data_IF_684807673698
#
_entry.id   IF_684807673698
#
_cell.length_a   1.000
_cell.length_b   1.000
_cell.length_c   1.000
_cell.angle_alpha   90.00
_cell.angle_beta   90.00
_cell.angle_gamma   90.00
#
_symmetry.space_group_name_H-M   'P 1'
#
loop_
_entity.id
_entity.type
_entity.pdbx_description
1 polymer ?
#
# COMPACT_ATOMS: atom_id res chain seq x y z
N UNK A 1 1.39 -18.86 6.85
CA UNK A 1 2.31 -17.86 5.31
C UNK A 1 1.50 -19.22 4.06
N UNK A 2 1.09 -17.66 3.03
CA UNK A 2 0.57 -18.03 1.86
C UNK A 2 0.39 -16.79 0.73
N UNK A 3 0.92 -17.27 -0.27
CA UNK A 3 0.04 -16.07 -1.35
C UNK A 3 -0.70 -16.90 -2.73
N UNK A 4 -1.09 -16.19 -3.68
CA UNK A 4 -1.34 -16.70 -5.16
C UNK A 4 -0.63 -16.92 -6.06
N UNK A 5 -0.78 -17.52 -6.80
CA UNK A 5 0.47 -17.28 -8.24
C UNK A 5 -0.64 -17.69 -9.52
N UNK A 6 -0.38 -16.79 -10.69
CA UNK A 6 -0.89 -17.38 -11.82
C UNK A 6 0.26 -17.03 -12.66
N UNK A 7 0.22 -17.81 -13.99
CA UNK A 7 1.33 -17.77 -15.08
C UNK A 7 1.19 -16.57 -15.84
N UNK A 8 1.65 -15.60 -16.16
CA UNK A 8 1.32 -14.48 -16.38
C UNK A 8 1.37 -14.55 -18.22
N UNK A 9 1.02 -15.48 -18.57
CA UNK A 9 0.23 -15.66 -20.36
C UNK A 9 -0.57 -14.82 -21.05
N UNK A 10 -0.11 -14.11 -21.80
CA UNK A 10 -0.40 -12.64 -22.54
C UNK A 10 -0.33 -11.55 -21.71
N UNK A 11 0.18 -11.70 -20.42
CA UNK A 11 0.25 -10.67 -19.44
C UNK A 11 1.36 -9.41 -19.81
N UNK A 12 2.22 -9.74 -20.16
CA UNK A 12 3.77 -9.08 -20.56
C UNK A 12 3.97 -8.69 -22.12
N UNK A 13 4.32 -7.56 -22.29
CA UNK A 13 5.32 -7.69 -23.61
C UNK A 13 6.37 -8.57 -24.29
N UNK A 14 6.68 -9.12 -23.06
CA UNK A 14 7.81 -10.18 -23.45
C UNK A 14 6.87 -11.81 -23.86
N UNK A 15 6.04 -11.67 -23.83
CA UNK A 15 4.53 -13.08 -24.07
C UNK A 15 5.51 -15.09 -23.43
N UNK A 16 6.15 -14.72 -22.10
CA UNK A 16 6.15 -15.53 -21.61
C UNK A 16 5.24 -16.83 -21.81
N UNK A 17 6.00 -18.02 -22.31
CA UNK A 17 5.19 -19.58 -22.83
C UNK A 17 5.61 -20.52 -21.64
N UNK A 18 6.28 -20.21 -20.55
CA UNK A 18 6.89 -21.27 -20.08
C UNK A 18 5.94 -20.97 -19.12
N UNK A 19 5.74 -22.37 -17.56
CA UNK A 19 5.67 -22.82 -16.24
C UNK A 19 6.60 -22.99 -15.83
N UNK A 20 6.64 -22.88 -14.79
CA UNK A 20 7.64 -23.47 -13.68
C UNK A 20 6.82 -24.24 -12.49
N UNK A 21 7.42 -25.00 -11.66
CA UNK A 21 7.22 -25.97 -10.26
C UNK A 21 7.89 -24.97 -9.46
N UNK A 22 8.51 -25.00 -7.86
CA UNK A 22 8.70 -24.29 -7.41
C UNK A 22 8.58 -22.82 -6.70
N UNK A 23 7.41 -21.92 -6.58
CA UNK A 23 6.99 -20.89 -7.04
C UNK A 23 6.77 -20.93 -5.51
N UNK A 24 7.47 -20.18 -4.37
CA UNK A 24 7.51 -20.04 -3.26
C UNK A 24 7.98 -18.67 -3.11
N UNK A 25 7.65 -19.37 -1.11
CA UNK A 25 8.90 -18.33 -0.15
C UNK A 25 9.96 -18.08 0.87
N UNK A 26 10.81 -17.38 0.70
CA UNK A 26 12.43 -17.23 1.37
C UNK A 26 12.38 -16.63 2.10
N UNK A 27 12.85 -17.08 3.21
CA UNK A 27 12.45 -16.31 4.21
C UNK A 27 14.48 -15.96 4.83
N UNK A 28 14.74 -14.72 4.56
CA UNK A 28 16.26 -14.22 5.03
C UNK A 28 16.49 -13.18 6.10
N UNK A 29 17.65 -13.44 6.49
CA UNK A 29 18.00 -12.14 7.58
C UNK A 29 18.95 -10.71 7.21
N UNK A 30 19.44 -10.90 5.96
CA UNK A 30 20.07 -10.31 5.19
C UNK A 30 19.17 -9.90 3.58
N UNK A 31 18.81 -8.44 3.41
CA UNK A 31 18.60 -7.86 2.42
C UNK A 31 18.95 -8.73 1.46
N UNK A 32 18.11 -8.75 0.38
CA UNK A 32 19.14 -9.09 -1.49
C UNK A 32 18.33 -7.91 -2.18
N UNK A 33 18.03 -6.91 -2.24
CA UNK A 33 17.56 -6.01 -2.82
C UNK A 33 18.56 -5.52 -3.58
N UNK A 34 18.49 -5.86 -4.98
CA UNK A 34 18.91 -5.04 -6.39
C UNK A 34 18.96 -3.19 -5.98
N UNK A 35 19.85 -2.50 -5.72
CA UNK A 35 19.82 -1.31 -6.06
C UNK A 35 20.55 -0.34 -7.03
N UNK A 36 20.98 -1.63 -8.02
CA UNK A 36 21.44 -1.10 -10.02
C UNK A 36 21.59 -2.25 -10.23
N UNK A 37 22.01 -1.95 -12.15
CA UNK A 37 21.81 -2.98 -12.80
C UNK A 37 23.44 -3.82 -12.84
N UNK A 38 24.13 -3.31 -11.58
CA UNK A 38 25.27 -4.39 -11.37
C UNK A 38 25.99 -5.10 -10.22
N UNK A 39 24.60 -5.53 -9.66
CA UNK A 39 24.94 -6.32 -8.46
C UNK A 39 24.72 -8.09 -8.72
N UNK A 40 25.21 -8.60 -7.68
CA UNK A 40 25.54 -9.83 -7.61
C UNK A 40 24.10 -10.57 -8.32
N UNK A 41 24.43 -11.62 -8.80
CA UNK A 41 23.41 -12.28 -8.91
C UNK A 41 22.42 -13.36 -7.93
N UNK A 42 21.55 -13.74 -7.08
CA UNK A 42 21.00 -14.13 -6.42
C UNK A 42 20.97 -15.52 -6.43
N UNK A 43 21.75 -16.35 -6.13
CA UNK A 43 22.10 -18.31 -6.32
C UNK A 43 20.80 -18.40 -5.64
N UNK A 44 20.44 -19.22 -7.00
CA UNK A 44 19.96 -20.39 -6.33
C UNK A 44 19.98 -21.12 -5.07
N UNK A 45 19.32 -21.35 -4.11
CA UNK A 45 19.76 -22.03 -2.56
C UNK A 45 18.91 -23.42 -2.63
N UNK A 46 18.64 -23.87 -3.50
CA UNK A 46 17.62 -25.24 -3.97
C UNK A 46 17.45 -25.81 -2.72
N UNK A 47 16.65 -24.28 -1.99
CA UNK A 47 15.88 -24.42 -0.65
C UNK A 47 14.65 -23.44 -0.59
N UNK A 48 13.38 -23.59 -0.41
CA UNK A 48 12.90 -22.41 0.06
C UNK A 48 12.06 -22.82 1.45
N UNK A 49 11.43 -22.21 2.25
CA UNK A 49 10.50 -22.13 3.51
C UNK A 49 9.32 -22.78 2.96
N UNK A 50 8.95 -22.26 1.80
CA UNK A 50 7.99 -22.76 1.24
C UNK A 50 8.00 -22.50 -0.52
N UNK A 51 7.43 -23.72 -0.83
CA UNK A 51 7.62 -23.64 -2.37
C UNK A 51 6.12 -25.09 -2.93
N UNK A 52 5.29 -24.72 -4.03
CA UNK A 52 4.67 -25.66 -4.86
C UNK A 52 5.70 -26.74 -5.86
N UNK A 53 5.27 -27.81 -5.64
CA UNK A 53 6.06 -29.09 -5.94
C UNK A 53 5.57 -28.81 -7.91
N UNK A 54 4.31 -28.32 -7.41
CA UNK A 54 3.38 -28.67 -8.96
C UNK A 54 3.93 -27.39 -10.21
N UNK A 55 4.22 -27.94 -11.32
CA UNK A 55 3.81 -26.98 -12.14
C UNK A 55 2.50 -26.14 -12.27
N UNK A 56 2.70 -25.30 -12.13
CA UNK A 56 1.25 -24.11 -12.57
C UNK A 56 1.53 -23.86 -13.57
N UNK A 57 0.42 -24.20 -14.89
CA UNK A 57 0.28 -24.35 -16.41
C UNK A 57 -1.12 -23.55 -16.35
N UNK A 58 -2.07 -23.13 -15.31
CA UNK A 58 -3.53 -22.14 -15.40
C UNK A 58 -2.98 -20.77 -15.70
N UNK A 59 -3.49 -20.49 -16.56
CA UNK A 59 -3.69 -19.44 -17.47
C UNK A 59 -4.38 -18.18 -16.61
N UNK A 60 -5.43 -18.93 -16.55
CA UNK A 60 -7.08 -18.43 -15.74
C UNK A 60 -6.99 -18.17 -14.22
N UNK A 61 -6.92 -19.39 -13.73
CA UNK A 61 -7.17 -19.59 -12.14
C UNK A 61 -5.88 -19.15 -11.29
N UNK A 62 -6.04 -18.29 -10.31
CA UNK A 62 -4.95 -17.98 -9.40
C UNK A 62 -4.68 -19.68 -8.70
N UNK A 63 -3.59 -19.94 -8.51
CA UNK A 63 -2.93 -21.40 -8.08
C UNK A 63 -2.80 -20.70 -6.40
N UNK A 64 -3.54 -21.29 -4.77
CA UNK A 64 -2.46 -20.55 -3.52
C UNK A 64 -1.30 -21.71 -3.54
N UNK A 65 -0.90 -20.87 -2.93
CA UNK A 65 0.71 -21.59 -2.80
C UNK A 65 0.85 -21.18 -1.11
N UNK A 66 0.29 -21.98 -0.37
CA UNK A 66 0.65 -21.89 0.92
C UNK A 66 1.46 -23.39 2.01
N UNK A 67 1.70 -22.73 3.63
CA UNK A 67 2.16 -23.79 4.28
C UNK A 67 2.63 -22.70 5.47
N UNK A 68 3.31 -23.76 6.28
CA UNK A 68 3.63 -23.65 7.69
C UNK A 68 5.16 -23.88 7.89
N UNK A 69 6.12 -23.17 8.00
CA UNK A 69 7.28 -23.73 8.87
C UNK A 69 8.19 -23.41 10.48
N UNK A 70 8.58 -23.51 10.71
CA UNK A 70 9.11 -23.57 12.61
C UNK A 70 9.95 -22.44 12.49
N UNK A 71 10.30 -20.48 12.43
CA UNK A 71 11.18 -19.94 12.47
C UNK A 71 12.46 -20.31 13.28
N UNK A 72 13.48 -20.91 12.81
CA UNK A 72 14.76 -21.22 13.26
C UNK A 72 15.98 -20.04 13.23
N UNK A 73 15.38 -18.62 13.03
CA UNK A 73 16.05 -17.69 12.86
C UNK A 73 15.61 -16.40 12.73
N UNK A 74 16.13 -15.18 13.29
CA UNK A 74 15.08 -14.20 13.48
C UNK A 74 15.69 -12.99 11.75
N UNK A 75 14.54 -13.75 10.73
CA UNK A 75 14.59 -13.55 9.59
C UNK A 75 13.62 -11.99 9.96
N UNK A 76 14.01 -11.65 9.10
CA UNK A 76 13.54 -10.00 8.69
C UNK A 76 13.57 -9.57 7.23
N UNK A 77 13.42 -10.55 6.37
CA UNK A 77 12.69 -10.43 4.58
C UNK A 77 12.39 -11.72 4.01
N UNK A 78 11.32 -11.47 3.76
CA UNK A 78 10.77 -11.79 2.80
C UNK A 78 10.92 -12.17 1.13
N UNK A 79 11.71 -13.22 0.54
CA UNK A 79 11.86 -13.36 -1.02
C UNK A 79 11.03 -13.92 -1.80
N UNK A 80 10.20 -13.51 -2.67
CA UNK A 80 8.88 -14.36 -3.08
C UNK A 80 9.40 -14.44 -4.44
N UNK A 81 9.37 -15.86 -5.18
CA UNK A 81 9.95 -16.50 -6.62
C UNK A 81 10.71 -18.18 -6.29
N UNK A 82 11.17 -18.63 -7.07
CA UNK A 82 11.97 -19.97 -7.49
C UNK A 82 13.15 -19.46 -6.52
N UNK A 83 13.27 -20.83 -6.14
CA UNK A 83 15.40 -20.31 -5.59
C UNK A 83 16.21 -21.70 -5.47
N UNK A 84 15.36 -22.60 -6.48
CA UNK A 84 15.69 -23.82 -7.23
C UNK A 84 16.69 -23.17 -8.69
N UNK A 85 17.91 -24.22 -8.50
CA UNK A 85 18.52 -24.57 -9.77
C UNK A 85 17.46 -24.94 -10.65
N UNK A 86 18.01 -24.48 -12.26
CA UNK A 86 17.63 -25.09 -13.86
C UNK A 86 17.30 -26.77 -13.16
N UNK A 87 18.41 -27.70 -13.35
CA UNK A 87 18.35 -29.21 -12.63
C UNK A 87 17.56 -29.64 -11.36
N UNK A 88 16.59 -28.60 -10.70
CA UNK A 88 15.96 -28.74 -9.93
C UNK A 88 14.54 -28.24 -9.86
N UNK A 89 14.35 -27.74 -11.08
CA UNK A 89 13.13 -26.67 -11.69
C UNK A 89 12.11 -27.70 -12.64
N UNK A 90 11.04 -28.54 -12.37
CA UNK A 90 10.30 -28.81 -13.69
C UNK A 90 9.52 -27.90 -14.39
N UNK A 91 9.05 -27.93 -15.50
CA UNK A 91 9.06 -26.75 -16.46
C UNK A 91 7.43 -27.29 -17.15
N UNK A 92 6.54 -26.39 -18.04
CA UNK A 92 5.96 -26.96 -19.02
C UNK A 92 5.85 -25.79 -19.44
N UNK A 93 5.78 -26.09 -21.46
CA UNK A 93 5.52 -25.39 -22.73
C UNK A 93 4.23 -25.02 -22.68
N UNK A 94 3.55 -24.39 -22.12
CA UNK A 94 1.85 -23.29 -22.69
C UNK A 94 1.78 -23.63 -24.15
N UNK A 95 2.74 -22.58 -24.60
CA UNK A 95 2.36 -22.72 -26.18
C UNK A 95 3.69 -22.98 -27.22
N UNK A 96 4.04 -23.71 -27.70
CA UNK A 96 5.04 -23.82 -28.52
C UNK A 96 5.49 -22.61 -29.07
N UNK A 97 7.13 -22.21 -28.60
CA UNK A 97 7.83 -21.25 -29.48
C UNK A 97 8.96 -20.87 -28.73
N UNK A 98 9.31 -19.83 -29.31
CA UNK A 98 10.97 -19.08 -28.52
C UNK A 98 10.14 -18.32 -27.60
N UNK A 99 10.74 -18.49 -26.03
CA UNK A 99 9.88 -18.16 -25.14
C UNK A 99 11.44 -17.65 -24.07
N UNK A 100 11.50 -16.82 -23.11
CA UNK A 100 12.13 -16.30 -22.47
C UNK A 100 12.33 -16.74 -21.32
N UNK A 101 11.45 -17.60 -20.99
CA UNK A 101 11.25 -18.38 -19.32
C UNK A 101 9.95 -18.58 -18.98
N UNK A 102 9.52 -19.04 -18.06
CA UNK A 102 8.36 -18.74 -17.09
C UNK A 102 8.12 -17.19 -16.09
N UNK A 103 7.08 -16.93 -15.83
CA UNK A 103 6.93 -15.42 -15.51
C UNK A 103 5.62 -15.67 -14.50
N UNK A 104 5.24 -15.25 -13.33
CA UNK A 104 4.33 -15.26 -12.69
C UNK A 104 3.79 -13.86 -11.87
N UNK A 105 2.24 -13.83 -12.47
CA UNK A 105 2.12 -12.61 -11.02
C UNK A 105 1.62 -13.36 -9.82
N UNK A 106 2.18 -12.72 -8.75
CA UNK A 106 1.70 -13.24 -7.60
C UNK A 106 0.82 -12.00 -6.49
N UNK A 107 0.07 -12.44 -5.60
CA UNK A 107 -0.88 -11.67 -5.05
C UNK A 107 -1.16 -12.49 -3.82
N UNK A 108 -2.19 -11.45 -2.83
CA UNK A 108 -2.35 -12.15 -1.55
C UNK A 108 -1.30 -12.53 -0.66
N UNK A 109 -0.30 -12.01 -0.35
CA UNK A 109 0.95 -12.52 0.68
C UNK A 109 0.19 -12.11 1.57
N UNK A 110 0.52 -13.30 2.10
CA UNK A 110 0.12 -13.47 3.72
C UNK A 110 1.66 -14.12 4.23
N UNK A 111 1.90 -13.29 5.85
CA UNK A 111 2.76 -14.23 6.82
C UNK A 111 2.22 -14.08 7.68
N UNK A 112 2.51 -14.99 8.78
CA UNK A 112 1.62 -15.18 10.12
C UNK A 112 1.60 -15.53 11.39
N UNK A 113 1.86 -15.49 12.26
CA UNK A 113 1.81 -16.99 13.29
C UNK A 113 0.79 -17.59 13.31
N UNK A 114 0.72 -18.96 13.39
CA UNK A 114 0.26 -20.63 13.20
C UNK A 114 -1.01 -19.65 14.43
N UNK A 115 -2.41 -19.98 13.55
CA UNK A 115 -3.69 -19.60 14.58
C UNK A 115 -4.10 -17.99 14.14
N UNK A 116 -3.58 -17.46 13.96
CA UNK A 116 -4.10 -16.15 13.52
C UNK A 116 -4.77 -16.49 11.77
N UNK A 117 -5.74 -15.03 11.82
CA UNK A 117 -6.32 -15.27 10.71
C UNK A 117 -4.97 -14.55 9.39
N UNK A 118 -5.42 -14.43 8.56
CA UNK A 118 -4.59 -13.37 7.21
C UNK A 118 -6.01 -12.99 6.64
N UNK A 119 -5.84 -11.34 7.12
CA UNK A 119 -6.31 -10.70 6.83
C UNK A 119 -5.85 -10.22 5.76
N UNK A 120 -6.43 -10.16 3.94
CA UNK A 120 -6.35 -9.67 3.32
C UNK A 120 -7.58 -8.58 3.19
N UNK A 121 -7.43 -7.14 4.30
CA UNK A 121 -8.49 -6.19 4.38
C UNK A 121 -8.37 -5.76 2.60
N UNK A 122 -9.65 -6.55 2.14
CA UNK A 122 -10.31 -5.57 1.21
C UNK A 122 -10.66 -3.86 1.19
N UNK A 123 -10.56 -3.37 2.44
CA UNK A 123 -10.99 -2.25 3.02
C UNK A 123 -9.24 -1.44 3.54
N UNK A 124 -8.71 -0.70 2.44
CA UNK A 124 -7.99 0.78 3.35
C UNK A 124 -8.06 0.62 4.17
N UNK A 125 -7.50 0.30 5.76
CA UNK A 125 -7.78 1.83 6.35
C UNK A 125 -7.50 2.85 6.21
N UNK A 126 -8.17 3.44 6.07
CA UNK A 126 -8.39 5.24 5.45
C UNK A 126 -6.91 5.15 6.90
N UNK A 127 -5.93 5.48 6.55
CA UNK A 127 -5.20 6.70 8.24
C UNK A 127 -5.74 7.52 8.25
N UNK A 128 -6.94 7.71 8.81
CA UNK A 128 -7.31 8.78 9.46
C UNK A 128 -6.11 10.03 9.97
N UNK A 129 -6.12 10.86 8.93
CA UNK A 129 -5.41 11.88 8.99
C UNK A 129 -6.17 12.79 9.83
N UNK A 130 -5.49 12.46 11.29
CA UNK A 130 -5.99 12.88 12.82
C UNK A 130 -5.60 14.29 12.50
N UNK A 131 -6.15 15.11 11.37
CA UNK A 131 -6.04 16.49 11.05
C UNK A 131 -7.34 17.31 10.64
N UNK A 132 -7.41 18.39 11.69
CA UNK A 132 -8.66 19.26 11.45
C UNK A 132 -8.32 19.30 9.86
N UNK A 133 -9.75 19.46 8.78
CA UNK A 133 -9.52 19.52 7.65
C UNK A 133 -10.83 20.36 7.28
N UNK A 134 -11.15 21.37 6.34
CA UNK A 134 -12.04 22.31 5.97
C UNK A 134 -12.23 22.41 5.11
N UNK A 135 -13.89 22.53 4.73
CA UNK A 135 -13.95 21.99 3.58
C UNK A 135 -15.56 23.01 3.16
N UNK A 136 -16.24 23.14 1.96
CA UNK A 136 -14.81 23.35 0.64
C UNK A 136 -13.59 23.94 0.86
N UNK A 137 -12.81 23.38 0.23
CA UNK A 137 -11.23 24.36 0.30
C UNK A 137 -10.65 23.82 -0.80
N UNK A 138 -10.70 24.74 -2.04
CA UNK A 138 -11.17 26.03 -1.60
C UNK A 138 -12.61 26.57 -1.58
N UNK A 139 -12.82 27.74 -1.44
CA UNK A 139 -14.50 28.01 -1.12
C UNK A 139 -14.38 29.52 -1.80
N UNK A 140 -15.97 29.89 -2.31
CA UNK A 140 -16.70 31.13 -2.46
C UNK A 140 -17.24 31.72 -1.67
N UNK A 141 -18.06 30.59 -0.72
CA UNK A 141 -18.97 31.40 0.26
C UNK A 141 -19.08 30.82 1.22
N UNK A 142 -18.79 29.75 2.14
CA UNK A 142 -18.19 29.53 3.70
C UNK A 142 -17.51 28.39 3.50
N UNK A 143 -16.43 27.89 4.35
CA UNK A 143 -16.19 26.36 5.06
C UNK A 143 -16.40 26.05 5.95
N UNK A 144 -16.36 24.77 6.16
CA UNK A 144 -17.30 23.66 7.39
C UNK A 144 -16.07 22.99 7.75
N UNK A 145 -15.82 23.01 9.29
CA UNK A 145 -14.83 21.83 10.16
C UNK A 145 -15.87 21.56 11.22
N UNK A 146 -14.88 20.24 11.43
CA UNK A 146 -15.29 19.41 12.95
C UNK A 146 -14.54 20.07 13.86
N UNK A 147 -15.18 20.30 14.93
CA UNK A 147 -14.98 21.10 16.01
C UNK A 147 -15.79 20.01 17.30
N UNK A 148 -15.20 20.58 18.40
CA UNK A 148 -16.25 20.29 19.49
C UNK A 148 -17.21 21.56 19.91
N UNK A 149 -18.16 21.44 20.35
CA UNK A 149 -19.28 22.13 21.05
C UNK A 149 -18.46 23.33 21.72
N UNK A 150 -18.15 24.42 21.72
CA UNK A 150 -17.65 25.20 22.54
C UNK A 150 -16.00 25.62 22.31
N UNK A 151 -15.92 25.04 21.17
CA UNK A 151 -14.30 25.37 20.72
C UNK A 151 -13.98 26.68 20.16
N UNK A 152 -13.39 27.44 20.73
CA UNK A 152 -12.89 28.86 19.89
C UNK A 152 -12.01 28.56 18.86
N UNK A 153 -13.05 29.74 17.95
CA UNK A 153 -11.88 29.83 16.65
C UNK A 153 -11.90 31.05 15.83
N UNK A 154 -10.96 31.03 15.56
CA UNK A 154 -9.88 32.24 14.41
C UNK A 154 -9.31 32.38 13.36
N UNK A 155 -9.50 33.24 12.75
CA UNK A 155 -9.36 33.32 10.90
C UNK A 155 -8.27 34.60 10.86
N UNK A 156 -6.79 34.06 10.24
CA UNK A 156 -6.22 35.04 9.53
C UNK A 156 -5.71 34.91 8.50
N UNK A 157 -5.54 36.42 8.23
CA UNK A 157 -4.79 36.61 6.63
C UNK A 157 -2.93 35.69 6.84
N UNK A 158 -1.91 35.66 5.02
CA UNK A 158 -0.98 35.22 5.60
C UNK A 158 -0.08 36.29 5.99
N UNK A 159 -0.43 37.72 6.25
CA UNK A 159 0.25 38.81 7.71
C UNK A 159 -0.03 38.40 8.49
N UNK A 160 -0.94 37.43 9.14
CA UNK A 160 -0.86 36.97 10.29
C UNK A 160 -2.79 37.91 11.31
N UNK A 161 -3.01 38.90 10.21
CA UNK A 161 -3.96 40.11 10.63
C UNK A 161 -5.36 38.89 10.82
N UNK A 162 -5.86 39.30 12.16
CA UNK A 162 -7.16 38.64 12.49
C UNK A 162 -8.55 38.91 11.94
N UNK A 163 -8.89 38.57 11.16
CA UNK A 163 -10.04 38.75 10.30
C UNK A 163 -11.61 38.18 10.85
N UNK A 164 -11.57 37.14 11.67
CA UNK A 164 -12.96 36.83 12.40
C UNK A 164 -12.22 35.73 13.82
N UNK A 165 -13.44 35.58 14.45
CA UNK A 165 -13.20 35.37 15.55
C UNK A 165 -14.72 34.91 16.47
N UNK A 166 -14.58 33.65 16.76
CA UNK A 166 -16.09 32.87 17.77
C UNK A 166 -15.94 31.58 18.34
N UNK A 167 -16.71 31.02 19.22
CA UNK A 167 -17.01 29.62 19.17
C UNK A 167 -18.19 29.02 18.99
N UNK A 168 -17.65 27.81 18.51
CA UNK A 168 -18.34 27.06 18.02
C UNK A 168 -19.70 26.40 19.03
N UNK A 169 -21.03 26.67 18.64
CA UNK A 169 -22.47 26.44 19.23
C UNK A 169 -22.73 24.70 18.67
N UNK A 170 -22.18 24.25 17.58
CA UNK A 170 -22.35 23.00 16.83
C UNK A 170 -21.56 21.98 16.88
N UNK A 171 -21.26 21.12 16.16
CA UNK A 171 -20.26 19.90 16.26
C UNK A 171 -19.34 19.98 14.58
N UNK A 172 -20.33 21.04 13.53
CA UNK A 172 -19.84 21.17 12.52
C UNK A 172 -20.07 22.76 12.57
N UNK A 173 -18.57 23.76 13.05
CA UNK A 173 -18.75 24.94 12.15
C UNK A 173 -18.45 25.43 11.05
N UNK A 174 -19.23 26.05 10.77
CA UNK A 174 -19.69 26.79 9.50
C UNK A 174 -19.19 28.39 9.58
N UNK A 175 -18.06 28.76 8.54
CA UNK A 175 -17.63 30.12 8.72
C UNK A 175 -17.88 31.05 7.28
N UNK A 176 -18.59 31.48 7.39
CA UNK A 176 -18.97 32.66 6.27
C UNK A 176 -17.43 32.94 5.88
N UNK A 177 -17.05 32.96 3.87
CA UNK A 177 -15.66 33.55 3.84
C UNK A 177 -16.38 33.98 2.51
N UNK A 178 -17.32 34.60 2.24
CA UNK A 178 -17.77 35.62 1.01
C UNK A 178 -17.28 36.71 1.13
N UNK A 179 -17.20 37.71 2.31
CA UNK A 179 -16.57 38.85 2.16
C UNK A 179 -14.81 38.62 2.28
N UNK A 180 -14.21 37.89 2.32
CA UNK A 180 -12.77 37.63 2.38
C UNK A 180 -12.61 37.60 1.01
N UNK A 181 -11.44 38.54 0.72
CA UNK A 181 -10.51 38.63 -1.16
C UNK A 181 -10.17 37.22 -0.97
N UNK A 182 -9.94 37.15 -2.86
CA UNK A 182 -9.27 35.63 -3.12
C UNK A 182 -8.21 35.48 -2.55
N UNK A 183 -7.48 34.53 -1.64
CA UNK A 183 -5.84 34.60 -0.97
C UNK A 183 -5.96 33.12 -0.20
N UNK A 184 -4.93 32.68 0.71
CA UNK A 184 -5.01 31.63 1.66
C UNK A 184 -4.80 32.16 3.33
N UNK A 185 -5.90 31.65 3.78
CA UNK A 185 -6.19 32.16 5.01
C UNK A 185 -5.48 30.96 6.38
N UNK A 186 -5.67 31.24 7.17
CA UNK A 186 -4.97 30.11 8.48
C UNK A 186 -6.59 30.43 9.34
N UNK A 187 -7.52 29.37 9.74
CA UNK A 187 -8.07 29.12 10.93
C UNK A 187 -7.75 28.62 11.66
N UNK A 188 -7.30 29.18 12.92
CA UNK A 188 -6.98 28.47 14.22
C UNK A 188 -8.32 28.01 15.71
N UNK A 189 -7.77 26.91 15.82
CA UNK A 189 -8.42 26.04 16.52
C UNK A 189 -8.35 26.18 18.16
N UNK A 190 -8.89 27.28 18.93
CA UNK A 190 -8.40 26.92 20.41
C UNK A 190 -9.49 25.91 21.19
N UNK A 191 -8.35 24.39 21.61
CA UNK A 191 -8.48 23.47 21.83
C UNK A 191 -7.40 22.67 22.86
N UNK A 192 -7.13 22.04 23.98
CA UNK A 192 -5.84 21.58 24.56
C UNK A 192 -5.10 21.02 23.87
N UNK A 193 -5.25 20.33 22.63
CA UNK A 193 -4.47 20.56 21.71
C UNK A 193 -4.58 21.96 20.11
N UNK A 194 -3.77 22.89 20.12
CA UNK A 194 -3.53 24.03 18.98
C UNK A 194 -3.73 23.02 17.37
N UNK A 195 -4.66 23.18 17.50
CA UNK A 195 -5.03 22.97 15.72
C UNK A 195 -5.17 24.06 14.79
N UNK A 196 -4.94 24.34 13.82
CA UNK A 196 -4.42 25.06 12.62
C UNK A 196 -4.46 24.38 11.56
N UNK A 197 -5.39 25.01 10.32
CA UNK A 197 -5.74 24.46 8.86
C UNK A 197 -5.61 25.54 7.96
N UNK A 198 -4.84 25.56 7.01
CA UNK A 198 -4.90 26.31 5.93
C UNK A 198 -6.33 26.52 5.20
N UNK A 199 -7.01 27.20 4.42
CA UNK A 199 -7.58 27.43 3.04
C UNK A 199 -7.85 28.08 2.35
N UNK A 200 -8.08 28.12 1.40
CA UNK A 200 -8.14 28.85 -0.07
C UNK A 200 -9.34 29.67 -0.04
N UNK A 201 -9.41 30.94 -0.33
CA UNK A 201 -10.96 31.69 -0.75
C UNK A 201 -10.33 31.87 -2.44
N UNK A 202 -11.68 31.07 -2.81
CA UNK A 202 -11.30 31.79 -4.55
C UNK A 202 -12.88 31.80 -4.94
N UNK A 203 -13.15 32.75 -5.53
CA UNK A 203 -14.43 32.99 -6.51
C UNK A 203 -14.38 33.05 -7.71
#
# INVERSE_FOLDING_TARGET
MSCYTNVAFGGNYWAPTWACNNMGMLFTMEPNVWTGVNQPPFNARNYAHLNSSIVNSDTVDWRLVSGSFVADSAYQYLVIGNFFSNALTDTFHIVPGNSLGAYYFVDGVCVRRSGQPCEFLTTVPEIEEIGTYVWPNPSSNRISVNVDVGTEWQVYDVMGRLLGAGVSTSTILGIPVQQLANGEYVLKLGSMNRRQVRFVVMK
#
